data_IF_050766137317
#
_entry.id   IF_050766137317
#
_cell.length_a   1.000
_cell.length_b   1.000
_cell.length_c   1.000
_cell.angle_alpha   90.00
_cell.angle_beta   90.00
_cell.angle_gamma   90.00
#
_symmetry.space_group_name_H-M   'P 1'
#
loop_
_entity.id
_entity.type
_entity.pdbx_description
1 polymer ?
#
# COMPACT_ATOMS: atom_id res chain seq x y z
N UNK A 1 19.79 -12.75 58.88
CA UNK A 1 20.29 -13.91 59.80
C UNK A 1 19.48 -15.26 59.18
N UNK A 2 20.05 -16.07 58.84
CA UNK A 2 20.44 -17.27 59.21
C UNK A 2 20.66 -18.18 60.71
N UNK A 3 19.86 -19.39 61.10
CA UNK A 3 20.01 -20.65 60.62
C UNK A 3 19.81 -21.98 60.65
N UNK A 4 18.91 -22.62 59.58
CA UNK A 4 19.60 -24.13 59.88
C UNK A 4 18.89 -24.33 61.26
N UNK A 5 18.34 -26.28 61.13
CA UNK A 5 19.08 -27.23 59.77
C UNK A 5 18.20 -28.55 60.22
N UNK A 6 18.20 -29.56 58.71
CA UNK A 6 18.47 -31.11 59.32
C UNK A 6 17.48 -31.51 60.09
N UNK A 7 16.67 -32.31 59.60
CA UNK A 7 17.06 -33.91 59.53
C UNK A 7 16.38 -35.12 58.73
N UNK A 8 17.70 -35.00 57.56
CA UNK A 8 17.74 -35.95 56.90
C UNK A 8 17.15 -37.38 57.52
N UNK A 9 17.01 -38.73 56.76
CA UNK A 9 16.71 -40.20 56.52
C UNK A 9 14.97 -40.57 56.27
N UNK A 10 15.04 -41.59 55.04
CA UNK A 10 15.77 -42.30 54.21
C UNK A 10 14.86 -43.14 54.26
N UNK A 11 14.61 -43.95 52.96
CA UNK A 11 14.03 -45.36 52.53
C UNK A 11 13.74 -44.85 51.14
N UNK A 12 14.18 -45.48 50.30
CA UNK A 12 14.41 -46.24 49.07
C UNK A 12 13.27 -46.78 48.44
N UNK A 13 13.12 -46.88 47.19
CA UNK A 13 13.17 -47.02 46.30
C UNK A 13 11.26 -48.14 45.82
N UNK A 14 10.60 -47.36 44.95
CA UNK A 14 10.32 -48.04 43.36
C UNK A 14 10.10 -47.18 42.28
N UNK A 15 10.81 -47.46 41.41
CA UNK A 15 11.46 -46.94 39.79
C UNK A 15 10.02 -47.80 39.31
N UNK A 16 9.28 -47.40 38.44
CA UNK A 16 8.53 -47.68 37.95
C UNK A 16 9.08 -47.10 36.21
N UNK A 17 9.91 -47.32 35.66
CA UNK A 17 9.45 -48.38 34.28
C UNK A 17 8.46 -47.74 33.23
N UNK A 18 8.65 -46.78 32.20
CA UNK A 18 8.36 -46.13 31.48
C UNK A 18 9.00 -46.37 30.54
N UNK A 19 9.49 -47.60 29.84
CA UNK A 19 10.28 -48.04 28.64
C UNK A 19 9.14 -48.92 28.00
N UNK A 20 8.95 -48.36 26.78
CA UNK A 20 7.95 -49.41 25.65
C UNK A 20 8.08 -48.05 24.70
N UNK A 21 9.17 -48.69 23.54
CA UNK A 21 9.18 -49.04 22.37
C UNK A 21 8.62 -49.02 21.31
N UNK A 22 8.81 -48.10 20.48
CA UNK A 22 8.65 -48.07 19.16
C UNK A 22 9.58 -47.55 18.49
N UNK A 23 10.56 -47.96 18.08
CA UNK A 23 11.67 -48.20 16.66
C UNK A 23 10.53 -48.50 15.60
N UNK A 24 11.42 -47.59 14.63
CA UNK A 24 11.11 -47.93 13.48
C UNK A 24 10.01 -49.02 12.50
N UNK A 25 8.68 -47.70 12.19
CA UNK A 25 8.48 -48.08 10.21
C UNK A 25 8.81 -47.65 9.50
N UNK A 26 9.36 -47.98 8.96
CA UNK A 26 9.88 -47.61 7.40
C UNK A 26 8.98 -48.43 6.68
N UNK A 27 7.92 -47.35 5.95
CA UNK A 27 7.05 -47.84 5.04
C UNK A 27 6.88 -46.46 3.86
N UNK A 28 7.16 -46.91 2.48
CA UNK A 28 7.42 -45.90 1.75
C UNK A 28 5.96 -44.83 1.55
N UNK A 29 6.52 -43.40 1.59
CA UNK A 29 5.29 -42.43 1.29
C UNK A 29 6.37 -42.37 0.11
N UNK A 30 5.26 -42.38 -0.98
CA UNK A 30 5.93 -42.00 -2.65
C UNK A 30 5.85 -39.92 -2.05
N UNK A 31 7.21 -39.54 -2.58
CA UNK A 31 7.38 -38.11 -2.22
C UNK A 31 6.62 -37.33 -2.80
N UNK A 32 5.74 -36.61 -1.86
CA UNK A 32 4.71 -35.18 -2.34
C UNK A 32 5.86 -34.43 -2.95
N UNK A 33 5.80 -33.85 -4.09
CA UNK A 33 6.35 -32.87 -4.60
C UNK A 33 6.40 -32.05 -3.69
N UNK A 34 7.85 -31.19 -4.00
CA UNK A 34 8.03 -30.01 -3.80
C UNK A 34 7.05 -28.69 -3.82
N UNK A 35 6.52 -28.07 -2.81
CA UNK A 35 6.03 -27.14 -3.00
C UNK A 35 6.52 -26.24 -3.85
N UNK A 36 5.73 -25.58 -5.00
CA UNK A 36 6.36 -25.33 -6.04
C UNK A 36 7.40 -23.44 -5.56
N UNK A 37 8.00 -23.24 -5.92
CA UNK A 37 9.07 -22.27 -5.59
C UNK A 37 8.11 -20.84 -6.10
N UNK A 38 7.90 -19.90 -5.03
CA UNK A 38 7.15 -18.92 -5.64
C UNK A 38 7.77 -18.00 -6.61
N UNK A 39 6.08 -17.65 -7.63
CA UNK A 39 6.65 -17.24 -8.80
C UNK A 39 7.57 -15.95 -8.51
N UNK A 40 8.14 -15.59 -9.60
CA UNK A 40 9.09 -13.95 -9.74
C UNK A 40 8.09 -12.78 -9.44
N UNK A 41 7.77 -12.15 -8.34
CA UNK A 41 6.60 -11.15 -8.42
C UNK A 41 7.51 -10.61 -8.57
N UNK A 42 8.53 -9.99 -8.69
CA UNK A 42 9.36 -8.41 -8.72
C UNK A 42 9.25 -8.59 -10.14
N UNK A 43 9.59 -9.01 -11.00
CA UNK A 43 9.36 -8.50 -12.10
C UNK A 43 8.36 -8.19 -12.74
N UNK A 44 6.98 -8.70 -12.38
CA UNK A 44 5.55 -8.32 -12.72
C UNK A 44 5.29 -7.02 -12.21
N UNK A 45 5.57 -6.74 -11.05
CA UNK A 45 5.65 -5.06 -10.41
C UNK A 45 6.49 -3.92 -10.71
N UNK A 46 7.94 -4.30 -10.87
CA UNK A 46 8.44 -3.30 -12.20
C UNK A 46 8.23 -2.94 -13.05
N UNK A 47 7.11 -4.28 -13.60
CA UNK A 47 6.98 -4.15 -15.35
C UNK A 47 5.61 -2.80 -15.06
N UNK A 48 4.76 -3.08 -14.11
CA UNK A 48 3.97 -2.27 -13.64
C UNK A 48 4.27 -0.77 -12.97
N UNK A 49 4.78 -0.75 -12.39
CA UNK A 49 5.64 0.30 -12.20
C UNK A 49 6.33 1.60 -13.13
N UNK A 50 7.27 0.82 -14.12
CA UNK A 50 7.56 1.42 -15.62
C UNK A 50 6.34 1.58 -16.52
N UNK A 51 5.62 1.07 -16.89
CA UNK A 51 3.92 1.39 -17.42
C UNK A 51 2.99 2.04 -16.79
N UNK A 52 3.04 2.59 -15.23
CA UNK A 52 2.64 3.36 -14.53
C UNK A 52 2.91 5.01 -14.66
N UNK A 53 4.48 4.60 -14.35
CA UNK A 53 5.12 5.97 -14.72
C UNK A 53 5.09 6.91 -16.22
N UNK A 54 5.61 5.78 -17.30
CA UNK A 54 5.15 6.18 -18.68
C UNK A 54 3.86 6.65 -18.98
N UNK A 55 2.82 6.12 -18.46
CA UNK A 55 1.32 6.45 -19.02
C UNK A 55 1.00 7.67 -17.82
N UNK A 56 1.83 7.73 -16.89
CA UNK A 56 1.01 8.87 -16.05
C UNK A 56 2.05 10.04 -16.36
N UNK A 57 3.21 10.03 -17.02
CA UNK A 57 4.21 10.82 -17.55
C UNK A 57 3.51 11.39 -19.03
N UNK A 58 3.10 10.86 -19.49
CA UNK A 58 2.16 11.17 -20.97
C UNK A 58 0.61 12.18 -20.16
N UNK A 59 0.58 11.83 -19.52
CA UNK A 59 -1.00 12.66 -18.75
C UNK A 59 0.09 13.99 -18.29
N UNK A 60 0.90 13.83 -17.65
CA UNK A 60 1.04 14.77 -17.00
C UNK A 60 1.86 15.96 -18.09
N UNK A 61 2.26 15.61 -19.29
CA UNK A 61 2.61 16.23 -20.33
C UNK A 61 1.38 17.40 -20.76
N UNK A 62 0.22 16.46 -20.67
CA UNK A 62 -0.50 17.46 -20.74
C UNK A 62 -1.59 18.72 -19.35
N UNK A 63 -1.29 17.95 -18.43
CA UNK A 63 -1.99 18.85 -17.05
C UNK A 63 -1.15 19.56 -16.42
N UNK A 64 0.27 19.70 -16.95
CA UNK A 64 1.18 20.75 -16.27
C UNK A 64 1.27 21.96 -16.47
N UNK A 65 0.97 22.40 -18.06
CA UNK A 65 0.58 23.27 -18.56
C UNK A 65 -0.97 24.33 -17.77
N UNK A 66 -2.04 22.86 -17.66
CA UNK A 66 -2.71 23.52 -17.29
C UNK A 66 -2.88 23.85 -16.18
N UNK A 67 -2.05 23.62 -15.07
CA UNK A 67 -1.83 23.79 -13.84
C UNK A 67 -1.24 24.83 -13.60
N UNK A 68 -0.41 25.26 -14.32
CA UNK A 68 0.31 26.40 -14.62
C UNK A 68 -0.58 28.14 -14.61
N UNK A 69 -1.07 27.77 -15.97
CA UNK A 69 -2.32 28.20 -16.50
C UNK A 69 -3.27 29.06 -15.51
N UNK A 70 -4.18 28.04 -14.76
CA UNK A 70 -5.00 27.80 -13.96
C UNK A 70 -4.57 28.32 -12.35
N UNK A 71 -3.42 28.05 -11.73
CA UNK A 71 -2.55 28.42 -10.57
C UNK A 71 -2.93 27.27 -9.54
N UNK A 72 -1.93 26.36 -9.41
CA UNK A 72 -1.64 25.18 -8.91
C UNK A 72 -2.85 25.31 -7.47
N UNK A 73 -2.85 25.79 -6.75
CA UNK A 73 -3.88 26.21 -5.68
C UNK A 73 -5.28 26.18 -5.56
N UNK A 74 -5.51 26.66 -7.58
CA UNK A 74 -6.69 27.09 -7.94
C UNK A 74 -7.54 25.81 -8.21
N UNK A 75 -7.07 24.64 -9.11
CA UNK A 75 -6.93 23.71 -8.81
C UNK A 75 -8.06 22.45 -8.21
N UNK A 76 -7.36 22.54 -6.59
CA UNK A 76 -8.31 21.87 -5.73
C UNK A 76 -9.51 22.21 -5.83
N UNK A 77 -9.62 23.90 -5.66
CA UNK A 77 -10.81 24.38 -6.09
C UNK A 77 -11.57 24.05 -7.12
N UNK A 78 -11.48 23.45 -8.39
CA UNK A 78 -11.90 22.85 -9.29
C UNK A 78 -12.29 21.11 -9.01
N UNK A 79 -11.43 20.32 -8.75
CA UNK A 79 -11.86 19.45 -7.72
C UNK A 79 -12.72 19.09 -6.92
N UNK A 80 -12.58 20.11 -6.01
CA UNK A 80 -13.80 20.42 -5.05
C UNK A 80 -14.90 20.87 -5.79
N UNK A 81 -15.52 21.61 -6.80
CA UNK A 81 -16.45 21.92 -7.56
C UNK A 81 -16.88 21.26 -8.35
N UNK A 82 -16.01 20.22 -8.59
CA UNK A 82 -16.71 19.26 -10.17
C UNK A 82 -17.07 17.85 -9.16
N UNK A 83 -17.41 17.72 -7.64
CA UNK A 83 -18.00 16.60 -6.70
C UNK A 83 -17.09 15.94 -6.42
N UNK A 84 -15.64 15.81 -6.67
CA UNK A 84 -14.77 14.55 -7.25
C UNK A 84 -14.47 14.26 -5.35
N UNK A 85 -14.23 15.31 -4.86
CA UNK A 85 -13.63 14.74 -3.23
C UNK A 85 -13.91 13.44 -2.34
N UNK A 86 -14.92 13.23 -2.82
CA UNK A 86 -15.33 11.64 -1.98
C UNK A 86 -14.66 10.41 -2.71
N UNK A 87 -14.16 10.52 -4.41
CA UNK A 87 -13.38 9.74 -4.61
C UNK A 87 -12.31 10.19 -4.51
N UNK A 88 -11.87 11.21 -4.33
CA UNK A 88 -10.00 11.80 -3.94
C UNK A 88 -9.96 10.99 -2.07
N UNK A 89 -10.74 11.30 -1.85
CA UNK A 89 -10.74 10.78 0.05
C UNK A 89 -10.46 9.32 -0.27
N UNK A 90 -11.31 8.42 -1.09
CA UNK A 90 -10.87 6.80 -1.28
C UNK A 90 -9.64 6.70 -2.03
N UNK A 91 -9.65 7.07 -2.98
CA UNK A 91 -8.30 7.06 -3.79
C UNK A 91 -7.13 7.62 -3.03
N UNK A 92 -7.03 8.64 -2.13
CA UNK A 92 -5.65 8.63 -1.68
C UNK A 92 -5.43 8.26 -0.16
N UNK A 93 -6.50 7.47 0.45
CA UNK A 93 -6.97 6.17 1.53
C UNK A 93 -6.20 5.11 0.82
N UNK A 94 -5.78 4.47 -0.55
CA UNK A 94 -5.84 3.68 -1.42
C UNK A 94 -3.63 3.16 -1.38
N UNK A 95 -3.40 4.48 -0.89
CA UNK A 95 -1.86 4.93 -1.25
C UNK A 95 -1.62 5.68 0.15
N UNK A 96 -1.86 6.68 0.75
CA UNK A 96 -1.66 7.16 1.78
C UNK A 96 -1.58 5.83 3.22
N UNK A 97 -2.28 4.77 3.51
CA UNK A 97 -3.11 4.27 4.16
C UNK A 97 -4.35 5.56 4.72
N UNK A 98 -5.43 4.11 5.62
CA UNK A 98 -6.52 4.68 6.26
C UNK A 98 -5.85 5.11 7.68
N UNK A 99 -4.72 5.35 8.00
CA UNK A 99 -4.40 5.81 9.15
C UNK A 99 -3.61 7.24 9.51
N UNK A 100 -3.20 7.31 7.68
CA UNK A 100 -2.64 8.64 8.12
C UNK A 100 -3.57 9.86 8.00
N UNK A 101 -3.45 10.69 8.47
CA UNK A 101 -3.95 12.08 9.39
C UNK A 101 -4.52 13.11 8.41
N UNK A 102 -4.14 13.35 7.28
CA UNK A 102 -4.95 14.09 5.99
C UNK A 102 -6.35 12.99 5.54
N UNK A 103 -5.97 11.64 5.37
CA UNK A 103 -7.26 10.82 5.11
C UNK A 103 -8.19 10.70 6.26
N UNK A 104 -7.45 10.38 7.60
CA UNK A 104 -8.76 10.67 8.72
C UNK A 104 -9.30 11.89 8.58
N UNK A 105 -8.78 12.86 8.98
CA UNK A 105 -9.29 14.61 8.68
C UNK A 105 -10.02 14.50 7.75
N UNK A 106 -10.06 13.90 6.28
CA UNK A 106 -10.73 13.86 5.19
C UNK A 106 -12.01 13.12 5.26
N UNK A 107 -12.28 11.61 5.77
CA UNK A 107 -12.97 10.81 6.37
C UNK A 107 -14.07 11.24 7.47
N UNK A 108 -13.44 12.03 8.22
CA UNK A 108 -14.01 12.80 9.46
C UNK A 108 -15.43 14.02 8.70
N UNK A 109 -15.47 14.55 7.49
CA UNK A 109 -15.85 16.25 6.98
C UNK A 109 -16.08 14.94 5.56
N UNK A 110 -17.25 14.50 5.45
CA UNK A 110 -17.35 13.85 4.48
C UNK A 110 -18.01 14.85 2.69
N UNK A 111 -18.72 16.12 3.64
CA UNK A 111 -18.79 17.48 2.82
C UNK A 111 -17.44 17.69 2.58
N UNK A 112 -16.09 17.77 2.78
CA UNK A 112 -15.07 17.94 2.64
C UNK A 112 -15.20 19.77 2.50
N UNK A 113 -13.99 20.07 1.98
CA UNK A 113 -13.97 21.67 1.70
C UNK A 113 -12.29 21.96 0.68
N UNK A 114 -11.97 23.12 0.09
CA UNK A 114 -11.44 23.22 -0.58
C UNK A 114 -9.61 22.93 -0.38
N UNK A 115 -9.95 23.78 0.85
CA UNK A 115 -7.98 23.44 1.88
C UNK A 115 -8.46 21.31 1.93
N UNK A 116 -8.84 20.76 2.07
CA UNK A 116 -9.05 19.41 2.43
C UNK A 116 -8.99 18.96 1.35
N UNK A 117 -9.32 19.41 0.34
CA UNK A 117 -8.75 18.79 -1.32
C UNK A 117 -7.61 19.16 -1.53
N UNK A 118 -6.78 20.57 -1.15
CA UNK A 118 -5.48 20.37 -1.43
C UNK A 118 -4.59 19.81 -0.93
N UNK A 119 -4.96 19.71 0.84
CA UNK A 119 -3.98 18.63 1.89
C UNK A 119 -4.04 17.10 0.85
N UNK A 120 -4.84 16.88 0.26
CA UNK A 120 -5.00 15.59 -0.21
C UNK A 120 -4.23 15.04 -1.46
N UNK A 121 -4.79 16.34 -1.86
CA UNK A 121 -3.28 16.55 -3.38
C UNK A 121 -2.21 16.62 -3.13
N UNK A 122 -1.87 17.22 -2.24
CA UNK A 122 -0.40 18.02 -1.82
C UNK A 122 0.79 16.56 -0.58
N UNK A 123 -0.79 15.71 0.22
CA UNK A 123 0.10 14.78 0.04
C UNK A 123 0.18 13.68 -0.31
N UNK A 124 -0.40 13.63 -1.48
CA UNK A 124 -0.23 12.70 -2.38
C UNK A 124 1.40 13.03 -3.58
N UNK A 125 0.99 14.23 -4.12
CA UNK A 125 2.50 14.42 -4.24
C UNK A 125 3.70 14.41 -3.91
N UNK A 126 3.67 14.68 -2.32
CA UNK A 126 5.47 14.56 -1.30
C UNK A 126 5.23 13.07 -1.72
N UNK A 127 3.99 12.26 -1.84
CA UNK A 127 4.94 10.56 -1.55
C UNK A 127 5.61 10.29 -2.81
N UNK A 128 4.74 10.95 -4.18
CA UNK A 128 5.25 10.81 -5.48
C UNK A 128 6.76 11.57 -6.05
N UNK A 129 7.09 12.21 -4.62
CA UNK A 129 8.31 13.35 -4.72
C UNK A 129 9.37 12.42 -4.28
N UNK A 130 9.20 11.04 -3.43
CA UNK A 130 9.91 10.29 -1.95
C UNK A 130 10.70 9.46 -3.01
N UNK A 131 12.36 9.40 -3.26
CA UNK A 131 12.84 8.42 -3.90
C UNK A 131 12.85 7.17 -2.79
N UNK A 132 12.44 5.68 -3.14
CA UNK A 132 12.05 4.96 -2.51
C UNK A 132 13.23 4.02 -2.71
N UNK A 133 13.64 2.95 -1.27
CA UNK A 133 14.22 1.81 -1.17
C UNK A 133 13.73 0.70 -1.91
N UNK A 134 12.22 0.83 -2.14
CA UNK A 134 11.23 -0.48 -2.27
C UNK A 134 10.55 -0.38 -3.40
N UNK A 135 10.27 -1.71 -4.38
CA UNK A 135 9.81 -1.40 -5.20
C UNK A 135 8.39 -1.05 -4.99
N UNK A 136 7.25 -1.48 -4.13
CA UNK A 136 6.65 -1.35 -3.71
C UNK A 136 6.15 0.29 -3.19
N UNK A 137 6.94 1.01 -3.16
CA UNK A 137 6.94 2.24 -2.30
C UNK A 137 7.42 2.72 -3.66
N UNK A 138 7.52 2.81 -4.71
CA UNK A 138 7.90 3.41 -5.97
C UNK A 138 6.49 2.65 -6.80
N UNK A 139 5.97 1.78 -6.42
CA UNK A 139 4.85 1.28 -7.12
C UNK A 139 3.53 2.27 -6.69
N UNK A 140 3.67 2.70 -5.27
CA UNK A 140 2.74 3.54 -4.43
C UNK A 140 2.87 5.25 -4.83
N UNK A 141 4.06 5.48 -4.71
CA UNK A 141 4.60 6.78 -5.52
C UNK A 141 4.22 7.00 -6.59
N UNK A 142 4.28 6.13 -7.89
CA UNK A 142 3.55 6.07 -9.19
C UNK A 142 2.22 6.02 -9.44
N UNK A 143 1.38 5.19 -8.70
CA UNK A 143 -0.31 5.30 -8.09
C UNK A 143 -0.67 6.94 -7.56
N UNK A 144 0.11 7.18 -6.92
CA UNK A 144 -0.34 8.60 -5.95
C UNK A 144 0.13 9.99 -7.22
N UNK A 145 1.11 9.57 -8.26
CA UNK A 145 1.16 10.62 -8.91
C UNK A 145 0.02 10.48 -9.96
N UNK A 146 -0.11 8.78 -10.89
CA UNK A 146 -1.31 8.56 -11.46
C UNK A 146 -2.51 9.34 -11.13
N UNK A 147 -2.69 9.18 -9.88
CA UNK A 147 -4.42 9.94 -9.17
C UNK A 147 -4.35 11.14 -8.94
N UNK A 148 -3.31 11.76 -8.59
CA UNK A 148 -3.76 13.12 -9.16
C UNK A 148 -3.41 13.82 -10.16
N UNK A 149 -2.74 13.34 -11.59
CA UNK A 149 -2.56 13.62 -12.50
C UNK A 149 -4.42 13.08 -13.17
N UNK A 150 -4.55 11.98 -12.71
CA UNK A 150 -6.13 12.16 -13.40
C UNK A 150 -7.27 12.73 -12.66
N UNK A 151 -7.12 13.16 -11.12
CA UNK A 151 -8.22 14.13 -10.98
C UNK A 151 -7.80 15.74 -11.46
N UNK A 152 -6.87 16.17 -11.97
CA UNK A 152 -6.83 17.12 -12.64
C UNK A 152 -7.12 17.01 -13.93
N UNK A 153 -6.69 15.89 -15.15
CA UNK A 153 -7.39 15.83 -16.07
C UNK A 153 -8.91 16.28 -15.90
N UNK A 154 -9.47 15.82 -15.00
CA UNK A 154 -10.91 15.64 -14.48
C UNK A 154 -11.59 17.13 -14.43
N UNK A 155 -10.65 17.95 -14.19
CA UNK A 155 -11.71 19.39 -14.37
C UNK A 155 -10.81 20.27 -15.28
N UNK A 156 -9.80 19.73 -16.35
CA UNK A 156 -9.71 20.48 -17.64
C UNK A 156 -10.28 20.74 -18.66
N UNK A 157 -11.39 20.38 -18.31
CA UNK A 157 -12.83 20.97 -19.25
C UNK A 157 -12.50 20.56 -20.69
N UNK A 158 -12.09 19.37 -21.08
CA UNK A 158 -11.75 18.62 -21.85
C UNK A 158 -10.20 18.33 -22.47
N UNK A 159 -9.72 19.46 -22.12
CA UNK A 159 -8.27 19.87 -22.84
C UNK A 159 -7.15 18.28 -22.74
N UNK A 160 -7.50 17.46 -21.18
CA UNK A 160 -6.34 16.46 -21.37
C UNK A 160 -7.69 15.28 -21.02
N UNK A 161 -7.23 14.21 -21.67
CA UNK A 161 -7.58 13.03 -21.59
C UNK A 161 -7.20 11.93 -20.57
N UNK A 162 -8.04 11.26 -19.81
CA UNK A 162 -7.08 9.85 -19.03
C UNK A 162 -7.59 9.27 -20.13
N UNK A 163 -5.83 8.01 -20.13
CA UNK A 163 -6.60 6.95 -21.03
C UNK A 163 -7.07 5.64 -20.20
N UNK A 164 -7.99 5.14 -20.78
CA UNK A 164 -8.36 3.83 -20.10
C UNK A 164 -7.52 2.91 -19.75
N UNK A 165 -6.24 3.11 -20.03
CA UNK A 165 -5.02 2.08 -20.02
C UNK A 165 -4.30 2.41 -18.44
N UNK A 166 -4.32 3.76 -18.32
CA UNK A 166 -3.62 4.31 -17.10
C UNK A 166 -5.12 3.91 -15.83
N UNK A 167 -5.86 4.10 -16.45
CA UNK A 167 -7.43 3.41 -14.93
C UNK A 167 -7.20 2.14 -14.94
N UNK A 168 -6.64 1.68 -16.18
CA UNK A 168 -6.74 0.07 -15.39
C UNK A 168 -5.33 -0.34 -15.17
N UNK A 169 -3.99 0.39 -15.06
CA UNK A 169 -3.21 0.10 -14.42
C UNK A 169 -3.10 0.58 -12.84
N UNK A 170 -3.55 2.11 -12.87
CA UNK A 170 -3.83 2.39 -11.14
C UNK A 170 -4.83 1.59 -10.32
N UNK A 171 -5.90 0.80 -10.89
CA UNK A 171 -6.47 0.00 -9.91
C UNK A 171 -5.98 -1.54 -9.82
N UNK A 172 -4.70 -2.00 -10.51
CA UNK A 172 -4.00 -2.96 -10.81
C UNK A 172 -2.77 -3.01 -9.15
N UNK A 173 -2.81 -1.51 -8.97
CA UNK A 173 -2.33 -1.27 -7.72
C UNK A 173 -2.91 -1.68 -6.25
N UNK A 174 -1.84 -3.12 -5.43
CA UNK A 174 -2.60 -3.04 -4.37
C UNK A 174 -2.94 -1.73 -3.12
N UNK A 175 -3.72 -1.75 -2.56
CA UNK A 175 -3.58 -0.40 -1.08
C UNK A 175 -2.43 -0.84 0.13
N UNK A 176 -2.32 0.30 0.83
CA UNK A 176 -1.07 0.39 1.64
C UNK A 176 -2.02 -0.64 2.68
N UNK A 177 -1.56 -1.54 3.49
CA UNK A 177 -1.92 -2.60 4.11
C UNK A 177 -1.94 -1.45 5.45
#
# INVERSE_FOLDING_TARGET
MGPGGDRRRGARITALAAVSLAFAFAASAAAAPPPAAPAPVETADETLYVSLADLAGELYKCVGPYMQEVGGPKVAAKVYAAGRYPALVVSASSVLGSGHLTVLSARDNPAGSVGQTQSLIVAMGMLGSSDANSIRQNLLSAKAVAIVATEIAGVSEGRCKVSPELTAAIARVPPEP
#
